data_IF_621669657427
#
_entry.id   IF_621669657427
#
_cell.length_a   1.000
_cell.length_b   1.000
_cell.length_c   1.000
_cell.angle_alpha   90.00
_cell.angle_beta   90.00
_cell.angle_gamma   90.00
#
_symmetry.space_group_name_H-M   'P 1'
#
loop_
_entity.id
_entity.type
_entity.pdbx_description
1 polymer ?
#
# COMPACT_ATOMS: atom_id res chain seq x y z
N UNK A 1 -6.26 -54.21 26.03
CA UNK A 1 -5.09 -53.76 25.52
C UNK A 1 -4.92 -52.17 25.88
N UNK A 2 -3.33 -52.44 26.04
CA UNK A 2 -3.00 -51.00 26.04
C UNK A 2 -2.25 -50.20 24.98
N UNK A 3 -2.14 -48.88 24.23
CA UNK A 3 -1.19 -48.44 24.32
C UNK A 3 -1.88 -46.65 23.86
N UNK A 4 -1.40 -45.88 24.81
CA UNK A 4 -0.44 -44.63 24.68
C UNK A 4 -1.07 -43.64 24.00
N UNK A 5 -1.34 -41.95 24.75
CA UNK A 5 -0.88 -40.82 23.98
C UNK A 5 -0.03 -39.96 23.94
N UNK A 6 0.74 -39.93 22.20
CA UNK A 6 1.74 -39.15 21.94
C UNK A 6 1.62 -37.69 22.10
N UNK A 7 2.27 -36.84 22.61
CA UNK A 7 2.32 -35.23 23.07
C UNK A 7 3.06 -34.68 21.81
N UNK A 8 2.34 -33.38 21.05
CA UNK A 8 3.19 -32.00 21.33
C UNK A 8 2.46 -31.68 19.75
N UNK A 9 2.34 -30.37 19.91
CA UNK A 9 2.18 -29.47 18.99
C UNK A 9 1.67 -28.14 18.93
N UNK A 10 2.96 -27.33 19.84
CA UNK A 10 2.95 -25.76 20.53
C UNK A 10 2.25 -25.18 19.21
N UNK A 11 1.61 -23.66 20.11
CA UNK A 11 0.91 -22.13 19.25
C UNK A 11 2.36 -22.09 18.56
N UNK A 12 2.13 -21.07 17.27
CA UNK A 12 2.73 -20.33 16.72
C UNK A 12 3.28 -18.94 17.30
N UNK A 13 3.77 -19.41 18.41
CA UNK A 13 4.64 -18.17 19.66
C UNK A 13 6.08 -18.16 19.21
N UNK A 14 6.75 -18.53 18.27
CA UNK A 14 8.39 -18.71 18.35
C UNK A 14 8.94 -18.94 17.30
N UNK A 15 8.94 -17.59 16.17
CA UNK A 15 10.04 -17.35 15.04
C UNK A 15 10.42 -15.89 14.83
N UNK A 16 10.59 -15.13 15.95
CA UNK A 16 11.09 -14.16 16.20
C UNK A 16 12.49 -14.08 17.13
N UNK A 17 13.40 -15.25 17.73
CA UNK A 17 14.41 -14.50 18.13
C UNK A 17 15.57 -15.38 17.67
N UNK A 18 17.10 -14.74 17.74
CA UNK A 18 18.11 -15.03 17.22
C UNK A 18 18.55 -14.91 15.64
N UNK A 19 18.63 -13.61 15.95
CA UNK A 19 20.07 -13.50 14.27
C UNK A 19 20.33 -11.48 15.13
N UNK A 20 20.80 -11.21 16.37
CA UNK A 20 22.01 -9.65 16.05
C UNK A 20 22.77 -10.23 17.43
N UNK A 21 23.66 -11.25 17.37
CA UNK A 21 24.98 -11.15 18.20
C UNK A 21 25.87 -10.95 17.02
N UNK A 22 26.62 -9.65 17.51
CA UNK A 22 28.21 -9.63 16.90
C UNK A 22 28.08 -8.33 16.21
N UNK A 23 29.28 -7.32 16.95
CA UNK A 23 30.28 -6.54 16.40
C UNK A 23 30.12 -4.96 17.07
N UNK A 24 30.24 -4.60 18.18
CA UNK A 24 30.76 -3.37 18.46
C UNK A 24 32.26 -3.54 19.76
N UNK A 25 32.81 -3.67 19.67
CA UNK A 25 34.23 -3.61 20.13
C UNK A 25 35.30 -2.85 19.35
N UNK A 26 35.52 -1.85 19.28
CA UNK A 26 36.71 -1.21 19.24
C UNK A 26 36.79 0.21 19.99
N UNK A 27 37.69 0.24 21.43
CA UNK A 27 37.83 1.16 22.72
C UNK A 27 38.44 1.82 21.39
N UNK A 28 38.22 3.60 22.39
CA UNK A 28 39.47 4.43 21.84
C UNK A 28 39.64 5.36 23.33
N UNK A 29 40.23 5.57 24.26
CA UNK A 29 40.23 6.35 25.12
C UNK A 29 41.09 7.55 24.91
N UNK A 30 40.01 8.58 25.50
CA UNK A 30 40.83 9.57 25.10
C UNK A 30 39.92 10.24 26.68
N UNK A 31 41.32 11.32 27.30
CA UNK A 31 41.15 12.08 28.47
C UNK A 31 40.22 12.71 29.35
N UNK A 32 39.97 12.79 30.85
CA UNK A 32 39.25 13.46 31.53
C UNK A 32 39.34 15.06 31.30
N UNK A 33 37.93 16.00 31.01
CA UNK A 33 37.69 17.12 31.25
C UNK A 33 36.61 17.29 31.08
N UNK A 34 36.09 18.64 32.19
CA UNK A 34 34.45 19.23 32.75
C UNK A 34 34.15 19.42 31.64
N UNK A 35 32.83 19.13 31.21
CA UNK A 35 31.98 20.05 30.82
C UNK A 35 30.26 19.68 31.11
N UNK A 36 29.42 20.82 31.32
CA UNK A 36 27.87 20.62 31.85
C UNK A 36 27.04 19.76 31.32
N UNK A 37 25.95 19.45 31.45
CA UNK A 37 24.91 19.41 31.05
C UNK A 37 24.85 19.28 29.49
N UNK A 38 24.54 17.68 29.26
CA UNK A 38 23.94 17.37 28.05
C UNK A 38 22.46 16.19 28.38
N UNK A 39 21.71 16.55 28.65
CA UNK A 39 20.16 15.70 28.31
C UNK A 39 20.89 14.63 27.16
N UNK A 40 20.88 13.54 27.44
CA UNK A 40 20.68 12.25 26.26
C UNK A 40 19.58 12.66 25.47
N UNK A 41 19.63 13.38 24.33
CA UNK A 41 18.59 13.15 23.24
C UNK A 41 18.08 11.16 23.34
N UNK A 42 17.63 11.10 23.51
CA UNK A 42 16.57 9.26 23.35
C UNK A 42 17.06 9.70 21.87
N UNK A 43 18.17 8.68 20.75
CA UNK A 43 17.66 8.49 20.08
C UNK A 43 16.42 7.32 19.92
N UNK A 44 14.76 8.26 19.18
CA UNK A 44 13.89 7.72 18.86
C UNK A 44 14.56 6.30 17.60
N UNK A 45 14.60 5.55 17.91
CA UNK A 45 14.82 4.26 17.58
C UNK A 45 14.12 4.09 15.99
N UNK A 46 14.73 3.26 14.39
CA UNK A 46 13.31 3.46 13.58
C UNK A 46 11.78 3.17 14.18
N UNK A 47 10.93 3.88 14.27
CA UNK A 47 9.63 3.65 14.44
C UNK A 47 9.22 2.47 13.79
N UNK A 48 8.80 2.09 14.40
CA UNK A 48 8.35 0.35 14.09
C UNK A 48 7.22 0.07 13.07
N UNK A 49 7.68 0.03 11.98
CA UNK A 49 6.52 -0.04 10.62
C UNK A 49 4.99 -0.53 10.87
N UNK A 50 3.74 0.10 11.01
CA UNK A 50 3.08 -0.54 11.22
C UNK A 50 1.97 -1.02 10.29
N UNK A 51 2.69 -1.90 9.25
CA UNK A 51 1.78 -2.84 8.35
C UNK A 51 -0.07 -2.76 9.13
N UNK A 52 -0.20 -2.13 8.70
CA UNK A 52 -1.94 -2.37 8.42
C UNK A 52 -2.93 -3.14 7.99
N UNK A 53 -2.06 -4.52 7.37
CA UNK A 53 -2.85 -5.15 6.60
C UNK A 53 -4.35 -5.60 7.39
N UNK A 54 -5.33 -4.82 7.11
CA UNK A 54 -6.24 -5.26 7.42
C UNK A 54 -6.83 -6.51 6.36
N UNK A 55 -7.18 -7.57 6.77
CA UNK A 55 -7.59 -9.02 5.79
C UNK A 55 -8.34 -8.37 4.52
N UNK A 56 -8.06 -8.80 3.44
CA UNK A 56 -8.04 -8.88 1.96
C UNK A 56 -9.50 -9.19 2.64
N UNK A 57 -10.68 -8.01 1.76
CA UNK A 57 -12.24 -8.25 1.51
C UNK A 57 -13.06 -8.86 2.14
N UNK A 58 -14.44 -8.92 2.34
CA UNK A 58 -15.74 -9.52 2.45
C UNK A 58 -15.61 -10.33 1.27
N UNK A 59 -14.65 -11.07 0.53
CA UNK A 59 -14.16 -12.41 0.29
C UNK A 59 -14.37 -13.41 1.91
N UNK A 60 -15.86 -13.54 2.05
CA UNK A 60 -15.87 -14.54 3.08
C UNK A 60 -15.64 -15.47 1.98
N UNK A 61 -15.18 -16.73 3.00
CA UNK A 61 -14.85 -18.11 2.54
C UNK A 61 -16.20 -18.18 1.94
N UNK A 62 -17.27 -18.05 2.67
CA UNK A 62 -18.60 -17.87 2.05
C UNK A 62 -18.54 -17.78 0.25
N UNK A 63 -18.02 -16.84 0.11
CA UNK A 63 -18.04 -16.17 -1.46
C UNK A 63 -16.92 -16.97 -1.86
N UNK A 64 -15.91 -17.26 -1.88
CA UNK A 64 -14.91 -18.04 -2.22
C UNK A 64 -15.82 -19.40 -2.25
N UNK A 65 -16.64 -20.36 -1.66
CA UNK A 65 -17.14 -21.45 -1.63
C UNK A 65 -18.31 -21.11 -2.69
N UNK A 66 -18.99 -20.20 -2.54
CA UNK A 66 -20.07 -19.95 -3.51
C UNK A 66 -19.47 -19.72 -5.11
N UNK A 67 -18.71 -19.58 -5.28
CA UNK A 67 -18.05 -19.29 -6.82
C UNK A 67 -17.22 -20.52 -7.43
N UNK A 68 -16.87 -21.19 -5.95
CA UNK A 68 -16.41 -22.83 -6.15
C UNK A 68 -17.57 -24.03 -6.27
N UNK A 69 -18.67 -23.50 -5.95
CA UNK A 69 -19.74 -24.56 -5.96
C UNK A 69 -20.72 -24.04 -7.57
N UNK A 70 -20.71 -23.12 -7.87
CA UNK A 70 -21.35 -22.74 -8.92
C UNK A 70 -20.70 -22.64 -10.44
N UNK A 71 -19.66 -22.88 -10.53
CA UNK A 71 -19.24 -23.16 -11.32
C UNK A 71 -18.91 -22.15 -12.77
N UNK A 72 -18.41 -20.81 -12.09
CA UNK A 72 -18.70 -19.67 -13.06
C UNK A 72 -17.90 -19.22 -14.08
N UNK A 73 -18.08 -19.99 -15.11
CA UNK A 73 -17.06 -19.58 -16.07
C UNK A 73 -16.57 -18.24 -16.65
N UNK A 74 -16.93 -17.35 -16.02
CA UNK A 74 -16.07 -16.02 -15.89
C UNK A 74 -14.59 -16.26 -15.01
N UNK A 75 -14.79 -17.00 -14.03
CA UNK A 75 -13.66 -16.70 -12.96
C UNK A 75 -12.71 -17.81 -13.34
N UNK A 76 -12.33 -18.31 -14.61
CA UNK A 76 -11.28 -18.79 -15.79
C UNK A 76 -10.77 -17.47 -16.22
N UNK A 77 -11.29 -16.63 -16.38
CA UNK A 77 -11.12 -15.09 -17.05
C UNK A 77 -9.94 -14.56 -15.79
N UNK A 78 -10.31 -14.28 -14.60
CA UNK A 78 -9.33 -13.99 -13.38
C UNK A 78 -8.07 -15.13 -13.31
N UNK A 79 -8.10 -16.36 -13.33
CA UNK A 79 -7.12 -17.05 -13.35
C UNK A 79 -6.00 -17.37 -14.58
N UNK A 80 -6.43 -16.83 -15.80
CA UNK A 80 -6.24 -16.60 -16.98
C UNK A 80 -5.27 -15.60 -17.05
N UNK A 81 -5.30 -14.96 -16.56
CA UNK A 81 -4.13 -13.45 -16.01
C UNK A 81 -2.95 -13.99 -15.89
N UNK A 82 -1.94 -13.30 -16.36
CA UNK A 82 -0.70 -13.66 -15.85
C UNK A 82 -0.47 -12.29 -14.68
N UNK A 83 -0.90 -13.15 -13.52
CA UNK A 83 -0.17 -11.99 -12.29
C UNK A 83 1.42 -11.88 -11.98
N UNK A 84 2.00 -12.97 -12.54
CA UNK A 84 3.47 -12.74 -11.82
C UNK A 84 3.89 -11.43 -12.94
N UNK A 85 3.21 -11.73 -13.97
CA UNK A 85 3.50 -10.73 -15.20
C UNK A 85 3.67 -9.16 -14.58
N UNK A 86 2.20 -9.20 -14.27
CA UNK A 86 1.44 -8.04 -13.53
C UNK A 86 2.23 -7.33 -12.40
N UNK A 87 2.78 -8.38 -11.53
CA UNK A 87 2.68 -8.17 -10.27
C UNK A 87 4.38 -7.52 -10.82
N UNK A 88 4.99 -7.54 -11.87
CA UNK A 88 6.58 -7.19 -11.96
C UNK A 88 6.53 -5.43 -12.66
N UNK A 89 5.24 -6.04 -13.86
CA UNK A 89 5.62 -4.39 -14.31
C UNK A 89 4.87 -3.54 -13.43
N UNK A 90 4.39 -3.69 -12.80
CA UNK A 90 3.14 -2.66 -11.69
C UNK A 90 4.61 -2.54 -11.02
N UNK A 91 5.34 -3.26 -10.05
CA UNK A 91 6.42 -2.62 -9.42
C UNK A 91 7.60 -2.24 -10.19
N UNK A 92 7.76 -2.38 -11.59
CA UNK A 92 8.80 -1.52 -12.05
C UNK A 92 8.29 -0.09 -12.16
N UNK A 93 6.83 0.00 -12.82
CA UNK A 93 6.54 1.30 -12.73
C UNK A 93 6.42 2.27 -11.97
N UNK A 94 5.92 2.03 -10.65
CA UNK A 94 6.46 2.62 -9.73
C UNK A 94 7.27 2.75 -9.03
N UNK A 95 8.87 2.10 -8.92
CA UNK A 95 9.95 2.71 -9.17
C UNK A 95 10.56 3.78 -9.76
N UNK A 96 10.15 3.18 -11.20
CA UNK A 96 10.39 4.50 -12.22
C UNK A 96 9.37 5.86 -11.80
N UNK A 97 7.81 5.97 -11.24
CA UNK A 97 7.50 6.84 -10.80
C UNK A 97 7.73 7.31 -9.55
N UNK A 98 8.11 7.11 -8.82
CA UNK A 98 9.29 7.31 -7.32
C UNK A 98 10.18 8.22 -8.11
N UNK A 99 11.23 7.48 -9.10
CA UNK A 99 12.46 7.91 -8.91
C UNK A 99 12.16 9.19 -9.65
N UNK A 100 11.09 8.99 -11.04
CA UNK A 100 11.08 10.41 -11.46
C UNK A 100 10.42 11.61 -10.61
N UNK A 101 9.81 11.34 -9.45
CA UNK A 101 8.99 12.46 -8.26
C UNK A 101 10.27 12.78 -7.80
N UNK A 102 11.27 12.16 -7.14
CA UNK A 102 12.06 12.08 -6.22
C UNK A 102 13.48 13.61 -7.28
N UNK A 103 13.23 13.22 -8.75
CA UNK A 103 14.13 14.25 -9.39
C UNK A 103 13.03 15.35 -9.96
N UNK A 104 12.10 15.32 -10.28
CA UNK A 104 11.33 16.65 -10.60
C UNK A 104 11.03 17.34 -9.74
N UNK A 105 10.01 16.50 -8.25
CA UNK A 105 10.34 17.40 -7.25
C UNK A 105 10.88 17.43 -6.00
N UNK A 106 11.92 17.34 -6.04
CA UNK A 106 13.33 17.37 -4.71
C UNK A 106 12.45 17.32 -3.24
N UNK A 107 12.17 18.74 -3.40
CA UNK A 107 11.55 19.78 -2.52
C UNK A 107 10.29 19.36 -1.61
N UNK A 108 9.18 18.42 -2.77
CA UNK A 108 7.76 18.47 -2.11
C UNK A 108 8.21 16.98 -1.27
N UNK A 109 7.18 17.29 0.05
CA UNK A 109 6.92 16.47 0.64
C UNK A 109 6.06 15.16 0.25
N UNK A 110 6.25 14.28 0.16
CA UNK A 110 5.24 13.43 -0.42
C UNK A 110 4.09 12.52 1.10
N UNK A 111 2.75 13.36 0.97
CA UNK A 111 1.97 12.86 1.94
C UNK A 111 1.08 11.85 1.77
N UNK A 112 0.32 11.71 0.49
CA UNK A 112 -0.26 10.17 0.20
C UNK A 112 0.38 10.24 -1.86
N UNK A 113 0.15 8.48 -2.01
CA UNK A 113 0.34 7.76 -3.08
C UNK A 113 -0.72 7.33 -3.62
N UNK A 114 -1.26 7.29 -4.43
CA UNK A 114 -2.08 6.17 -5.50
C UNK A 114 -1.48 5.43 -6.24
N UNK A 115 -1.73 4.07 -5.94
CA UNK A 115 -1.28 2.74 -7.22
C UNK A 115 -2.66 2.40 -7.57
N UNK A 116 -3.32 3.15 -8.93
CA UNK A 116 -4.65 2.53 -9.26
C UNK A 116 -4.38 1.49 -10.33
N UNK A 117 -4.96 0.61 -10.86
CA UNK A 117 -5.18 -0.11 -12.14
C UNK A 117 -6.68 -0.55 -12.07
N UNK A 118 -6.92 0.28 -13.40
CA UNK A 118 -8.20 -0.34 -13.92
C UNK A 118 -8.50 -1.72 -14.94
N UNK A 119 -9.11 -2.35 -14.19
CA UNK A 119 -9.09 -3.91 -15.00
C UNK A 119 -9.68 -3.45 -16.63
N UNK A 120 -10.79 -2.30 -16.14
CA UNK A 120 -11.43 -2.27 -17.92
C UNK A 120 -10.51 -1.91 -18.74
N UNK A 121 -9.60 -1.30 -18.39
CA UNK A 121 -8.45 -0.40 -18.98
C UNK A 121 -7.37 -1.17 -19.52
N UNK A 122 -7.12 -1.58 -18.68
CA UNK A 122 -6.23 -2.59 -18.28
C UNK A 122 -4.23 -1.77 -17.74
N UNK A 123 -5.28 -0.64 -17.42
CA UNK A 123 -3.89 0.67 -17.04
C UNK A 123 -3.85 0.70 -15.30
N UNK A 124 -2.72 0.63 -14.73
CA UNK A 124 -2.00 1.28 -13.72
C UNK A 124 -1.86 2.49 -14.21
N UNK A 125 -2.25 3.51 -12.85
CA UNK A 125 -2.24 5.10 -12.57
C UNK A 125 -1.07 5.15 -11.30
N UNK A 126 -0.35 6.00 -11.26
CA UNK A 126 0.26 6.52 -9.96
C UNK A 126 0.56 7.66 -10.03
N UNK A 127 -0.21 8.10 -9.06
CA UNK A 127 -0.06 9.62 -8.28
C UNK A 127 0.21 9.98 -7.11
N UNK A 128 0.35 11.33 -7.03
CA UNK A 128 1.31 11.80 -5.70
C UNK A 128 0.29 12.98 -4.78
N UNK A 129 0.44 13.26 -4.02
CA UNK A 129 -0.33 14.61 -3.15
C UNK A 129 0.40 15.09 -2.25
N UNK A 130 0.06 16.27 -1.69
CA UNK A 130 1.36 16.91 -0.65
C UNK A 130 -0.02 17.53 0.45
N UNK A 131 0.42 17.60 1.63
CA UNK A 131 -0.47 17.67 2.68
C UNK A 131 -1.02 19.08 2.31
N UNK A 132 0.26 20.38 1.95
CA UNK A 132 -0.58 21.42 1.47
C UNK A 132 -1.74 21.43 0.32
N UNK A 133 -1.91 20.74 -0.68
CA UNK A 133 -2.82 20.59 -1.79
C UNK A 133 -3.84 20.18 -1.39
N UNK A 134 -3.59 19.03 -0.35
CA UNK A 134 -5.15 18.73 0.38
C UNK A 134 -5.45 19.87 1.02
N UNK A 135 -4.97 20.85 2.22
CA UNK A 135 -5.82 21.91 3.12
C UNK A 135 -6.39 23.19 2.13
N UNK A 136 -5.64 22.77 0.26
CA UNK A 136 -5.86 24.31 -0.55
C UNK A 136 -7.28 23.23 -1.09
N UNK A 137 -7.04 22.49 -1.52
CA UNK A 137 -8.68 21.99 -1.37
C UNK A 137 -10.02 21.82 -0.85
N UNK A 138 -9.55 21.88 0.48
CA UNK A 138 -10.35 21.58 1.47
C UNK A 138 -10.97 23.07 1.24
N UNK A 139 -10.13 24.05 0.90
CA UNK A 139 -10.36 25.68 1.22
C UNK A 139 -11.30 25.80 -0.31
N UNK A 140 -10.92 25.00 -0.83
CA UNK A 140 -11.59 25.30 -2.44
C UNK A 140 -13.11 25.17 -2.15
N UNK A 141 -12.94 23.81 -1.73
CA UNK A 141 -14.20 22.96 -1.76
C UNK A 141 -15.39 24.29 -1.23
N UNK A 142 -15.07 24.44 0.37
CA UNK A 142 -15.66 25.30 0.81
C UNK A 142 -16.08 26.60 -0.07
N UNK A 143 -15.44 27.42 -0.62
CA UNK A 143 -15.99 28.56 -1.42
C UNK A 143 -16.77 27.85 -2.42
N UNK A 144 -16.73 26.68 -2.85
CA UNK A 144 -17.84 26.36 -4.27
C UNK A 144 -18.85 25.66 -3.76
N UNK A 145 -18.55 25.78 -1.69
CA UNK A 145 -20.18 25.65 -1.16
C UNK A 145 -20.51 23.94 -1.04
N UNK A 146 -19.71 23.15 -1.48
CA UNK A 146 -19.19 21.51 -1.24
C UNK A 146 -18.52 21.15 0.14
N UNK A 147 -19.46 21.90 1.02
CA UNK A 147 -18.86 21.65 2.60
C UNK A 147 -19.10 20.13 2.72
N UNK A 148 -19.79 19.65 2.76
CA UNK A 148 -19.73 17.65 2.80
C UNK A 148 -17.93 17.16 2.44
N UNK A 149 -18.10 17.39 1.38
CA UNK A 149 -16.77 17.18 0.92
C UNK A 149 -15.36 17.16 1.53
N UNK A 150 -15.29 18.58 1.71
CA UNK A 150 -14.58 19.56 2.67
C UNK A 150 -14.60 18.70 4.21
N UNK A 151 -15.31 18.61 4.98
CA UNK A 151 -15.35 17.78 6.22
C UNK A 151 -14.80 16.61 6.40
N UNK A 152 -15.51 15.99 5.05
CA UNK A 152 -15.03 14.31 5.13
C UNK A 152 -13.74 14.15 4.71
N UNK A 153 -12.95 15.15 4.01
CA UNK A 153 -11.66 15.05 3.51
C UNK A 153 -10.30 15.65 4.88
N UNK A 154 -11.10 16.81 5.95
CA UNK A 154 -10.70 16.79 7.12
C UNK A 154 -11.00 15.12 7.82
N UNK A 155 -11.53 15.38 8.30
CA UNK A 155 -12.04 13.66 9.45
C UNK A 155 -10.91 12.71 9.07
N UNK A 156 -11.05 12.29 7.46
CA UNK A 156 -10.24 11.56 6.82
C UNK A 156 -8.51 11.90 7.27
N UNK A 157 -8.41 13.38 6.77
CA UNK A 157 -7.00 14.04 7.00
C UNK A 157 -6.15 13.83 6.04
N UNK A 158 -6.45 13.25 4.47
CA UNK A 158 -6.08 12.97 3.50
C UNK A 158 -7.21 13.16 2.75
N UNK A 159 -6.57 13.76 0.97
CA UNK A 159 -7.44 13.33 -0.17
C UNK A 159 -7.93 12.03 -0.33
N UNK A 160 -9.31 10.92 -0.69
CA UNK A 160 -9.68 9.54 -0.76
C UNK A 160 -9.83 9.58 -2.36
N UNK A 161 -10.09 10.83 -3.10
CA UNK A 161 -9.68 10.65 -4.21
C UNK A 161 -8.02 11.22 -4.55
N UNK A 162 -7.64 9.57 -6.18
CA UNK A 162 -6.69 10.57 -6.62
C UNK A 162 -6.56 10.83 -7.81
N UNK A 163 -8.10 12.06 -8.49
CA UNK A 163 -8.60 12.60 -9.59
C UNK A 163 -8.19 14.23 -8.90
N UNK A 164 -8.19 14.45 -7.59
CA UNK A 164 -8.29 15.70 -6.72
C UNK A 164 -6.71 15.42 -6.51
N UNK A 165 -5.71 14.56 -6.86
CA UNK A 165 -4.19 14.53 -6.10
C UNK A 165 -3.54 15.71 -7.08
N UNK A 166 -2.74 16.64 -6.48
CA UNK A 166 -1.53 17.25 -7.33
C UNK A 166 -0.95 16.94 -8.21
N UNK A 167 -0.54 15.32 -8.59
CA UNK A 167 -0.19 14.80 -9.36
C UNK A 167 -0.99 13.60 -9.84
N UNK A 168 -1.71 13.56 -10.15
CA UNK A 168 -3.02 12.89 -10.97
C UNK A 168 -2.09 12.49 -11.96
N UNK A 169 -2.72 10.89 -11.84
CA UNK A 169 -1.99 10.00 -12.85
C UNK A 169 -0.36 10.58 -14.10
N UNK A 170 0.22 10.75 -12.58
CA UNK A 170 1.91 11.28 -12.91
C UNK A 170 2.90 10.35 -13.47
N UNK A 171 2.39 9.17 -13.27
CA UNK A 171 2.97 8.21 -13.97
C UNK A 171 2.06 6.61 -14.34
N UNK A 172 1.97 6.19 -16.07
CA UNK A 172 1.01 5.44 -16.03
C UNK A 172 1.66 4.64 -17.10
N UNK A 173 1.15 3.28 -16.89
CA UNK A 173 1.17 1.94 -17.59
C UNK A 173 0.30 0.99 -17.99
N UNK A 174 0.47 0.51 -19.03
CA UNK A 174 -0.82 -0.59 -19.93
C UNK A 174 0.12 -1.92 -19.72
N UNK A 175 -1.09 -2.57 -19.04
CA UNK A 175 -1.09 -4.22 -18.90
C UNK A 175 -1.69 -4.83 -19.29
N UNK A 176 -0.93 -5.36 -20.80
CA UNK A 176 -1.53 -6.61 -21.44
C UNK A 176 -2.32 -8.12 -20.80
N UNK A 177 -1.46 -8.38 -19.76
CA UNK A 177 -1.47 -9.42 -19.52
C UNK A 177 -2.94 -9.23 -18.40
N UNK A 178 -3.60 -8.23 -18.40
CA UNK A 178 -4.79 -8.63 -17.85
C UNK A 178 -6.22 -8.19 -18.97
N UNK A 179 -5.52 -8.09 -20.21
CA UNK A 179 -7.03 -8.86 -21.41
C UNK A 179 -8.10 -9.47 -21.16
N UNK A 180 -7.73 -10.68 -20.45
CA UNK A 180 -8.65 -11.40 -19.83
C UNK A 180 -9.79 -10.28 -19.08
N UNK A 181 -9.34 -9.69 -18.40
CA UNK A 181 -10.50 -9.36 -17.71
C UNK A 181 -11.66 -8.19 -17.99
N UNK A 182 -10.93 -8.07 -19.02
CA UNK A 182 -12.02 -6.91 -20.50
C UNK A 182 -12.76 -7.63 -20.68
N UNK A 183 -12.96 -8.82 -20.92
CA UNK A 183 -14.34 -9.90 -21.10
C UNK A 183 -15.52 -10.19 -20.11
N UNK A 184 -15.17 -10.02 -18.75
CA UNK A 184 -15.93 -9.56 -17.95
C UNK A 184 -16.88 -8.75 -17.73
N UNK A 185 -18.46 -8.96 -17.44
CA UNK A 185 -19.81 -8.29 -17.45
C UNK A 185 -19.40 -6.96 -16.56
N UNK A 186 -18.79 -5.75 -16.82
CA UNK A 186 -18.59 -5.05 -15.39
C UNK A 186 -19.93 -4.01 -15.51
N UNK A 187 -20.89 -4.26 -16.01
CA UNK A 187 -22.18 -3.95 -15.41
C UNK A 187 -22.71 -4.90 -14.40
N UNK A 188 -22.33 -6.07 -14.11
CA UNK A 188 -22.23 -7.10 -13.12
C UNK A 188 -21.62 -7.14 -11.41
N UNK A 189 -22.10 -6.58 -10.88
CA UNK A 189 -21.26 -6.17 -10.11
C UNK A 189 -20.64 -7.25 -9.10
N UNK A 190 -20.87 -8.06 -9.01
CA UNK A 190 -19.96 -9.34 -8.94
C UNK A 190 -18.90 -9.55 -9.64
N UNK A 191 -18.88 -9.81 -10.87
CA UNK A 191 -18.17 -9.86 -11.80
C UNK A 191 -16.92 -8.29 -11.74
N UNK A 192 -17.40 -7.70 -11.75
CA UNK A 192 -16.75 -6.10 -11.37
C UNK A 192 -16.06 -6.03 -9.75
N UNK A 193 -16.68 -6.28 -9.12
CA UNK A 193 -16.23 -6.24 -7.28
C UNK A 193 -14.94 -7.65 -7.41
N UNK A 194 -15.06 -8.62 -8.17
CA UNK A 194 -14.30 -9.97 -8.27
C UNK A 194 -12.79 -9.25 -8.98
N UNK A 195 -13.26 -8.81 -10.24
CA UNK A 195 -11.70 -8.13 -10.90
C UNK A 195 -11.14 -7.70 -9.97
N UNK A 196 -11.81 -5.94 -9.00
CA UNK A 196 -10.96 -5.28 -8.21
C UNK A 196 -10.38 -6.02 -7.62
N UNK A 197 -11.20 -6.81 -6.80
CA UNK A 197 -10.82 -7.22 -5.54
C UNK A 197 -9.26 -7.99 -5.72
N UNK A 198 -8.80 -8.97 -6.91
CA UNK A 198 -7.93 -9.52 -7.76
C UNK A 198 -6.96 -8.94 -7.87
N UNK A 199 -7.05 -7.48 -8.36
CA UNK A 199 -6.33 -6.45 -8.59
C UNK A 199 -5.76 -6.07 -7.43
N UNK A 200 -6.36 -5.74 -6.22
CA UNK A 200 -6.46 -4.91 -5.14
C UNK A 200 -4.99 -5.99 -4.51
N UNK A 201 -5.59 -7.57 -4.20
CA UNK A 201 -5.08 -8.80 -3.98
C UNK A 201 -3.51 -8.69 -4.56
N UNK A 202 -3.38 -8.61 -5.29
CA UNK A 202 -2.22 -8.64 -6.36
C UNK A 202 -1.36 -6.95 -6.15
N UNK A 203 -2.05 -5.95 -5.75
CA UNK A 203 -1.14 -4.80 -5.99
C UNK A 203 -0.65 -4.33 -4.20
N UNK A 204 -1.73 -5.16 -3.61
CA UNK A 204 -1.11 -5.20 -1.88
C UNK A 204 0.45 -6.22 -1.65
N UNK A 205 0.85 -7.17 -2.50
CA UNK A 205 1.53 -8.01 -2.55
C UNK A 205 2.72 -6.98 -3.13
N UNK A 206 2.93 -6.35 -4.18
CA UNK A 206 3.89 -5.47 -4.73
C UNK A 206 4.12 -4.42 -3.93
N UNK A 207 3.33 -3.79 -3.36
CA UNK A 207 3.26 -2.40 -2.20
C UNK A 207 4.15 -2.67 -1.24
N UNK A 208 3.76 -4.21 -0.72
CA UNK A 208 4.28 -5.50 0.43
C UNK A 208 5.98 -5.34 0.36
N UNK A 209 6.49 -5.54 -0.78
CA UNK A 209 7.26 -5.97 -1.04
C UNK A 209 8.32 -4.55 -1.53
N UNK A 210 7.65 -3.23 -2.14
CA UNK A 210 8.36 -2.25 -2.34
C UNK A 210 8.41 -1.76 -1.00
N UNK A 211 8.06 -2.02 -0.06
CA UNK A 211 8.14 -1.13 1.17
C UNK A 211 8.89 -1.99 2.02
N UNK A 212 9.43 -3.02 1.81
CA UNK A 212 10.76 -3.69 2.59
C UNK A 212 11.99 -3.31 1.69
N UNK A 213 11.63 -3.29 0.25
CA UNK A 213 12.60 -3.00 -0.45
C UNK A 213 13.19 -1.23 -0.33
N UNK A 214 12.21 -0.39 0.39
CA UNK A 214 12.68 0.54 1.06
C UNK A 214 12.19 1.84 -0.23
N UNK A 215 11.57 1.65 -1.40
CA UNK A 215 11.32 2.11 -2.33
C UNK A 215 10.27 3.43 -2.09
N UNK A 216 9.87 3.64 -1.36
CA UNK A 216 9.08 4.36 -1.12
C UNK A 216 9.78 5.11 0.28
N UNK A 217 10.77 4.93 0.34
CA UNK A 217 11.72 6.24 1.30
C UNK A 217 12.10 7.50 0.78
N UNK A 218 11.54 8.54 1.21
CA UNK A 218 11.78 10.17 0.57
C UNK A 218 12.43 10.61 1.87
N UNK A 219 13.75 11.25 1.08
CA UNK A 219 14.22 12.22 2.55
C UNK A 219 13.63 13.14 2.62
N UNK A 220 12.35 14.19 1.87
CA UNK A 220 11.54 15.27 1.93
C UNK A 220 9.60 14.72 2.03
N UNK A 221 9.68 13.57 3.18
CA UNK A 221 8.01 13.35 3.29
C UNK A 221 7.64 13.75 4.69
N UNK A 222 6.28 13.78 4.89
CA UNK A 222 5.40 14.15 6.17
C UNK A 222 5.89 13.14 6.95
N UNK A 223 5.37 13.04 8.33
CA UNK A 223 5.80 12.40 9.49
C UNK A 223 5.48 11.04 9.23
N UNK A 224 4.09 11.29 8.02
CA UNK A 224 3.32 9.37 7.86
C UNK A 224 3.31 9.72 6.02
N UNK A 225 3.88 8.54 5.58
CA UNK A 225 3.06 8.46 3.84
C UNK A 225 2.53 7.17 4.28
N UNK A 226 0.47 7.99 3.35
CA UNK A 226 -0.32 7.01 2.86
C UNK A 226 0.27 6.34 1.58
N UNK A 227 -0.34 5.07 1.64
CA UNK A 227 -0.49 4.52 0.25
C UNK A 227 -1.37 3.95 0.14
N UNK A 228 -2.24 4.40 -1.06
CA UNK A 228 -3.74 3.34 -0.80
C UNK A 228 -3.43 2.69 -2.45
N UNK A 229 -4.28 1.99 -2.16
CA UNK A 229 -4.11 1.11 -3.63
C UNK A 229 -5.56 0.91 -3.95
N UNK A 230 -6.11 0.15 -5.09
CA UNK A 230 -7.22 -0.62 -5.48
C UNK A 230 -8.49 -1.12 -4.40
N UNK A 231 -9.69 -0.33 -4.73
CA UNK A 231 -10.84 -1.06 -3.78
C UNK A 231 -11.98 -1.01 -4.26
N UNK A 232 -12.32 -2.17 -4.27
CA UNK A 232 -13.91 -2.75 -4.97
C UNK A 232 -14.96 -1.53 -4.36
N UNK A 233 -14.71 -0.83 -3.40
CA UNK A 233 -16.00 0.33 -2.72
C UNK A 233 -15.39 1.43 -3.10
N UNK A 234 -14.38 2.21 -3.44
CA UNK A 234 -13.57 3.48 -3.19
C UNK A 234 -12.56 3.06 -4.00
N UNK A 235 -11.93 4.79 -4.34
CA UNK A 235 -10.66 4.93 -5.09
C UNK A 235 -9.45 4.28 -3.84
N UNK A 236 -9.77 4.84 -2.95
CA UNK A 236 -8.38 4.69 -1.75
C UNK A 236 -9.30 4.09 -0.22
N UNK A 237 -10.56 3.58 -0.06
CA UNK A 237 -11.32 3.28 1.58
C UNK A 237 -9.83 2.13 2.17
N UNK A 238 -8.32 2.01 1.62
CA UNK A 238 -7.80 1.15 2.52
C UNK A 238 -6.18 1.76 2.04
N UNK A 239 -5.39 2.12 2.84
CA UNK A 239 -4.20 2.65 2.79
C UNK A 239 -3.33 1.84 3.66
N UNK A 240 -1.53 1.57 3.52
CA UNK A 240 -0.61 1.77 4.29
C UNK A 240 -0.08 2.89 4.65
N UNK A 241 0.39 2.86 6.43
CA UNK A 241 1.11 4.09 6.85
C UNK A 241 2.50 3.72 6.62
N UNK A 242 3.47 4.37 6.37
CA UNK A 242 4.76 3.59 6.96
C UNK A 242 5.95 4.91 6.77
#
# INVERSE_FOLDING_TARGET
MVFQPLHGGRTLTNLIRENTRGCCDKRTKVSQGTVKGMRRRRCEGPKRMRIVALPVTLWSEEMAERVQREGREWLKLLEAVDWERYKKRVAQAVKRAVQKFRREHPDEPVFTISILTDPRFQETCISFDTKEHVYEQVRRWREEGYEDLAKMVEELGFCDNPVDFKYYEFYEVYHPELAPLCQLDHEDVEQEGAAFAWVEKHLADVVAKLVEEGVFTFENREEVVRIGINSPYDWFDRYIEI
#
